data_IF_474707996044
#
_entry.id   IF_474707996044
#
_cell.length_a   1.000
_cell.length_b   1.000
_cell.length_c   1.000
_cell.angle_alpha   90.00
_cell.angle_beta   90.00
_cell.angle_gamma   90.00
#
_symmetry.space_group_name_H-M   'P 1'
#
loop_
_entity.id
_entity.type
_entity.pdbx_description
1 polymer ?
#
# COMPACT_ATOMS: atom_id res chain seq x y z
N UNK A 1 39.93 2.96 7.93
CA UNK A 1 38.74 2.66 6.92
C UNK A 1 38.45 3.54 5.95
N UNK A 2 38.67 3.98 4.80
CA UNK A 2 38.89 4.91 3.93
C UNK A 2 37.40 5.37 4.16
N UNK A 3 37.65 6.89 4.39
CA UNK A 3 36.04 7.59 4.03
C UNK A 3 35.85 7.66 2.68
N UNK A 4 34.53 7.73 2.57
CA UNK A 4 33.81 7.53 0.99
C UNK A 4 33.40 9.11 1.35
N UNK A 5 34.30 10.11 0.40
CA UNK A 5 34.03 11.49 0.08
C UNK A 5 32.75 11.54 -0.86
N UNK A 6 31.72 11.69 -0.20
CA UNK A 6 30.32 11.77 -0.86
C UNK A 6 30.00 13.06 -1.99
N UNK A 7 30.06 13.38 -2.80
CA UNK A 7 30.27 14.03 -4.21
C UNK A 7 28.81 15.37 -3.08
N UNK A 8 29.63 16.96 -2.83
CA UNK A 8 28.44 17.65 -2.67
C UNK A 8 27.54 18.16 -3.09
N UNK A 9 27.45 17.63 -4.40
CA UNK A 9 26.84 18.24 -5.61
C UNK A 9 25.39 16.87 -5.47
N UNK A 10 25.95 16.14 -5.38
CA UNK A 10 24.55 14.65 -5.55
C UNK A 10 23.79 14.59 -4.77
N UNK A 11 22.61 14.51 -4.81
CA UNK A 11 21.29 14.54 -4.89
C UNK A 11 21.34 13.23 -3.38
N UNK A 12 20.77 13.19 -2.09
CA UNK A 12 21.18 12.38 -0.98
C UNK A 12 20.59 10.36 -1.79
N UNK A 13 19.66 11.07 -2.52
CA UNK A 13 19.37 9.05 -2.82
C UNK A 13 20.19 8.26 -4.08
N UNK A 14 21.06 9.23 -4.67
CA UNK A 14 22.02 8.71 -5.77
C UNK A 14 23.07 7.86 -5.08
N UNK A 15 23.46 8.19 -3.53
CA UNK A 15 24.22 7.38 -3.36
C UNK A 15 23.94 6.60 -2.06
N UNK A 16 22.56 6.35 -1.57
CA UNK A 16 21.68 5.98 -0.62
C UNK A 16 22.14 4.90 -0.79
N UNK A 17 21.80 3.76 0.53
CA UNK A 17 21.68 2.44 0.56
C UNK A 17 20.19 2.66 1.46
N UNK A 18 19.64 1.87 1.14
CA UNK A 18 18.03 2.00 1.36
C UNK A 18 17.90 0.51 1.87
N UNK A 19 17.84 0.42 3.46
CA UNK A 19 17.09 -1.05 3.94
C UNK A 19 15.76 -0.96 3.56
N UNK A 20 14.96 -2.05 3.34
CA UNK A 20 13.74 -2.47 3.12
C UNK A 20 13.17 -3.24 4.69
N UNK A 21 12.26 -2.59 5.15
CA UNK A 21 11.58 -3.12 6.11
C UNK A 21 10.59 -3.96 5.99
N UNK A 22 10.07 -5.08 6.12
CA UNK A 22 8.61 -5.76 6.04
C UNK A 22 8.13 -5.82 7.53
N UNK A 23 7.30 -4.74 8.07
CA UNK A 23 7.43 -4.47 9.30
C UNK A 23 6.86 -5.87 10.52
N UNK A 24 5.53 -6.95 9.65
CA UNK A 24 5.41 -7.92 10.03
C UNK A 24 6.34 -9.51 10.87
N UNK A 25 7.28 -9.24 10.15
CA UNK A 25 8.31 -9.97 9.80
C UNK A 25 10.11 -9.52 10.61
N UNK A 26 10.02 -7.98 10.70
CA UNK A 26 11.52 -7.39 11.04
C UNK A 26 11.73 -7.81 12.68
N UNK A 27 10.88 -7.33 13.64
CA UNK A 27 11.07 -7.39 14.96
C UNK A 27 9.72 -7.02 15.89
N UNK A 28 9.48 -7.99 16.66
CA UNK A 28 8.52 -7.85 17.49
C UNK A 28 8.31 -7.64 18.69
N UNK A 29 8.03 -6.63 19.65
CA UNK A 29 8.40 -5.81 20.63
C UNK A 29 7.34 -6.57 21.59
N UNK A 30 6.77 -7.56 21.33
CA UNK A 30 5.36 -7.95 22.18
C UNK A 30 5.73 -9.73 22.28
N UNK A 31 6.05 -10.16 21.73
CA UNK A 31 6.35 -11.86 21.89
C UNK A 31 5.16 -12.29 21.27
N UNK A 32 4.36 -11.62 20.40
CA UNK A 32 3.02 -12.58 19.75
C UNK A 32 3.42 -13.14 18.58
N UNK A 33 5.21 -13.28 18.03
CA UNK A 33 5.28 -14.08 16.81
C UNK A 33 4.99 -12.97 15.80
N UNK A 34 4.66 -11.88 16.08
CA UNK A 34 4.23 -10.95 14.74
C UNK A 34 5.55 -9.81 15.24
N UNK A 35 5.90 -9.28 14.19
CA UNK A 35 6.88 -8.15 13.78
C UNK A 35 5.78 -6.57 13.79
N UNK A 36 6.23 -5.72 14.34
CA UNK A 36 5.82 -4.21 14.99
C UNK A 36 6.15 -3.29 14.83
N UNK A 37 5.85 -1.99 15.01
CA UNK A 37 6.86 -0.73 14.71
C UNK A 37 7.23 -0.48 15.95
N UNK A 38 6.81 -0.86 16.93
CA UNK A 38 7.53 -0.29 17.99
C UNK A 38 9.11 -1.51 18.11
N UNK A 39 8.89 -2.11 17.45
CA UNK A 39 10.24 -3.40 17.40
C UNK A 39 10.85 -2.78 16.07
N UNK A 40 10.78 -2.20 14.98
CA UNK A 40 11.44 -1.16 14.43
C UNK A 40 12.00 -0.35 14.64
N UNK A 41 11.06 0.45 16.05
CA UNK A 41 12.11 1.78 16.72
C UNK A 41 13.38 1.08 17.60
N UNK A 42 13.13 0.26 18.33
CA UNK A 42 13.82 -0.40 19.35
C UNK A 42 15.21 -1.18 18.09
N UNK A 43 15.18 -1.15 17.33
CA UNK A 43 16.65 -1.58 16.67
C UNK A 43 16.85 -0.45 15.37
N UNK A 44 16.68 0.55 15.63
CA UNK A 44 17.52 1.93 15.05
C UNK A 44 18.72 1.59 15.38
N UNK A 45 19.49 1.65 16.75
CA UNK A 45 21.12 1.39 16.55
C UNK A 45 21.43 0.91 15.85
N UNK A 46 21.01 -0.43 15.65
CA UNK A 46 21.84 -1.68 14.83
C UNK A 46 21.43 -1.46 13.22
N UNK A 47 20.38 -0.85 12.82
CA UNK A 47 20.11 0.20 11.25
C UNK A 47 21.44 1.39 11.86
N UNK A 48 21.72 2.00 12.02
CA UNK A 48 22.96 2.89 12.06
C UNK A 48 24.07 2.13 11.98
N UNK A 49 24.27 1.23 12.77
CA UNK A 49 25.68 0.74 12.62
C UNK A 49 26.00 -0.01 11.79
N UNK A 50 24.65 -0.38 10.78
CA UNK A 50 24.52 -0.96 9.34
C UNK A 50 25.22 0.27 8.54
N UNK A 51 25.21 1.54 8.81
CA UNK A 51 25.42 2.07 7.93
C UNK A 51 24.37 2.66 6.90
N UNK A 52 23.21 2.43 6.88
CA UNK A 52 21.73 2.68 6.14
C UNK A 52 21.45 4.19 5.71
N UNK A 53 21.29 4.40 4.90
CA UNK A 53 20.98 6.00 4.22
C UNK A 53 19.80 6.45 4.60
N UNK A 54 19.04 4.90 4.44
CA UNK A 54 16.92 5.54 4.41
C UNK A 54 16.72 4.06 4.86
N UNK A 55 15.58 3.58 5.56
CA UNK A 55 14.77 2.78 5.87
C UNK A 55 13.48 3.01 4.87
N UNK A 56 13.12 1.57 3.93
CA UNK A 56 12.06 1.59 3.47
C UNK A 56 10.77 0.54 3.81
N UNK A 57 9.82 1.04 4.49
CA UNK A 57 8.64 0.23 4.85
C UNK A 57 7.63 -0.17 4.08
N UNK A 58 7.38 -1.58 3.61
CA UNK A 58 6.42 -2.36 3.17
C UNK A 58 5.21 -1.98 3.63
N UNK A 59 4.07 -2.05 3.36
CA UNK A 59 2.33 -1.51 3.74
C UNK A 59 2.58 -1.76 4.91
N UNK A 60 2.25 -1.32 5.33
CA UNK A 60 1.55 -1.11 7.13
C UNK A 60 0.37 -0.73 7.62
N UNK A 61 0.04 -0.20 6.59
CA UNK A 61 -1.82 0.25 6.47
C UNK A 61 -3.01 -0.74 6.95
N UNK A 62 -3.75 -0.39 7.32
CA UNK A 62 -4.83 -1.40 7.88
C UNK A 62 -5.26 -2.35 6.43
N UNK A 63 -5.35 -3.19 6.36
CA UNK A 63 -5.31 -4.74 5.50
C UNK A 63 -5.84 -6.04 6.09
N UNK A 64 -6.99 -6.45 5.28
CA UNK A 64 -7.64 -7.98 5.59
C UNK A 64 -6.18 -8.87 4.85
N UNK A 65 -4.89 -8.27 4.30
CA UNK A 65 -3.73 -9.43 3.87
C UNK A 65 -3.83 -10.11 2.49
N UNK A 66 -4.82 -10.11 1.94
CA UNK A 66 -4.81 -11.02 0.66
C UNK A 66 -3.82 -10.86 -0.27
N UNK A 67 -3.09 -9.76 -0.34
CA UNK A 67 -1.74 -9.48 -0.72
C UNK A 67 -0.81 -8.99 0.30
N UNK A 68 -0.59 -9.59 1.63
CA UNK A 68 0.71 -9.69 1.77
C UNK A 68 0.35 -7.82 2.57
N UNK A 69 -0.35 -6.85 3.09
CA UNK A 69 -0.77 -5.43 3.37
C UNK A 69 -0.81 -4.45 2.09
N UNK A 70 -0.58 -5.23 0.60
CA UNK A 70 -0.69 -4.11 -0.34
C UNK A 70 -2.32 -4.07 -0.79
N UNK A 71 -3.30 -4.70 -0.10
CA UNK A 71 -4.89 -4.79 -0.21
C UNK A 71 -5.06 -3.19 1.13
N UNK A 72 -4.93 -2.14 0.47
CA UNK A 72 -5.04 -1.36 1.67
C UNK A 72 -6.68 -0.80 2.10
N UNK A 73 -6.41 -0.74 2.91
CA UNK A 73 -8.22 -0.53 3.57
C UNK A 73 -8.72 0.65 3.90
N UNK A 74 -7.22 1.48 4.51
CA UNK A 74 -7.30 2.94 4.70
C UNK A 74 -5.94 4.02 4.77
N UNK A 75 -5.57 4.58 3.95
CA UNK A 75 -4.26 5.30 3.58
C UNK A 75 -3.73 5.75 4.90
N UNK A 76 -4.22 6.28 5.92
CA UNK A 76 -4.25 7.40 6.73
C UNK A 76 -4.01 6.84 8.03
N UNK A 77 -3.90 5.58 8.34
CA UNK A 77 -3.63 4.82 9.58
C UNK A 77 -2.83 3.90 9.52
N UNK A 78 -2.55 3.08 10.47
CA UNK A 78 -1.25 2.23 10.87
C UNK A 78 -2.34 1.13 11.31
N UNK A 79 -2.05 -0.09 10.46
CA UNK A 79 -2.90 -1.17 11.38
C UNK A 79 -2.14 -1.75 12.69
N UNK A 80 -4.05 -1.86 13.23
CA UNK A 80 -3.72 -1.71 14.45
C UNK A 80 -2.89 -3.23 15.17
N UNK A 81 -2.67 -3.97 14.68
CA UNK A 81 -1.81 -4.99 14.88
C UNK A 81 0.07 -4.76 14.66
N UNK A 82 0.36 -3.80 13.91
CA UNK A 82 1.12 -3.53 14.07
C UNK A 82 1.81 -2.18 14.68
N UNK A 83 1.17 -1.71 15.27
CA UNK A 83 0.67 -0.16 16.28
C UNK A 83 -0.13 0.75 15.96
N UNK A 84 0.20 2.19 16.51
CA UNK A 84 -0.86 3.35 16.60
C UNK A 84 0.12 4.12 15.53
N UNK A 85 -0.52 4.79 15.49
CA UNK A 85 0.22 6.79 14.41
C UNK A 85 1.02 6.75 15.04
N UNK A 86 0.48 7.15 17.16
CA UNK A 86 1.91 7.78 17.90
C UNK A 86 3.17 6.30 17.74
N UNK A 87 3.11 5.24 17.30
CA UNK A 87 4.27 4.29 17.50
C UNK A 87 5.03 4.71 16.26
N UNK A 88 4.11 4.74 15.13
CA UNK A 88 5.04 5.06 14.13
C UNK A 88 5.78 6.88 14.09
N UNK A 89 5.05 8.09 14.32
CA UNK A 89 5.71 9.06 14.39
C UNK A 89 7.16 8.56 15.38
N UNK A 90 6.67 7.91 16.39
CA UNK A 90 8.10 7.59 17.77
C UNK A 90 9.55 7.18 16.67
N UNK A 91 9.06 6.26 15.54
CA UNK A 91 10.06 5.50 15.22
C UNK A 91 10.99 6.71 14.03
N UNK A 92 9.92 7.49 13.45
CA UNK A 92 10.25 8.39 12.70
C UNK A 92 11.23 9.19 12.99
N UNK A 93 10.93 9.79 14.00
CA UNK A 93 11.51 10.57 15.51
C UNK A 93 12.87 9.40 15.38
N UNK A 94 13.06 8.70 16.12
CA UNK A 94 13.93 7.48 16.14
C UNK A 94 15.03 7.65 15.03
N UNK A 95 14.57 7.71 13.55
CA UNK A 95 15.59 6.95 12.59
C UNK A 95 15.52 8.37 12.26
N UNK A 96 14.73 9.85 12.36
CA UNK A 96 15.73 10.92 11.75
C UNK A 96 16.45 11.39 13.15
N UNK A 97 17.09 10.88 14.54
CA UNK A 97 17.75 10.92 15.40
C UNK A 97 19.12 10.78 15.09
N UNK A 98 19.36 9.38 14.34
CA UNK A 98 20.17 8.78 14.12
C UNK A 98 20.70 8.82 12.41
N UNK A 99 20.17 10.19 11.53
CA UNK A 99 20.31 10.44 10.01
C UNK A 99 19.53 9.68 9.16
N UNK A 100 18.58 8.85 9.82
CA UNK A 100 18.29 7.48 8.50
C UNK A 100 17.04 8.30 8.36
N UNK A 101 16.67 8.54 7.09
CA UNK A 101 15.02 8.50 6.14
C UNK A 101 14.46 7.55 6.45
N UNK A 102 13.23 7.95 6.36
CA UNK A 102 12.15 7.27 5.81
C UNK A 102 11.37 7.22 4.83
N UNK A 103 10.91 5.98 4.11
CA UNK A 103 10.50 5.59 2.93
C UNK A 103 9.19 5.17 2.93
N UNK A 104 8.59 5.63 2.56
CA UNK A 104 7.02 4.62 2.66
C UNK A 104 6.30 4.42 1.70
N UNK A 105 5.96 3.14 1.54
CA UNK A 105 5.27 2.46 0.33
C UNK A 105 3.63 3.32 0.51
N UNK A 106 3.27 3.58 -1.03
CA UNK A 106 2.15 4.24 -1.16
C UNK A 106 1.44 3.33 -2.16
N UNK A 107 0.49 2.54 -2.20
CA UNK A 107 -0.12 1.64 -3.44
C UNK A 107 -1.55 2.96 -4.14
N UNK A 108 -0.73 3.53 -5.08
CA UNK A 108 -1.75 4.37 -5.84
C UNK A 108 -2.71 3.25 -7.09
N UNK A 109 -2.41 2.23 -7.59
CA UNK A 109 -2.70 1.33 -8.56
C UNK A 109 -4.16 0.97 -7.94
N UNK A 110 -4.59 0.70 -6.71
CA UNK A 110 -5.48 -0.33 -6.33
C UNK A 110 -5.89 0.31 -4.52
N UNK A 111 -7.43 0.09 -4.30
CA UNK A 111 -7.35 0.20 -2.57
C UNK A 111 -8.09 -1.46 -2.58
N UNK A 112 -8.23 -1.52 -1.40
CA UNK A 112 -8.55 -2.83 -0.88
C UNK A 112 -10.53 -3.05 -1.34
N UNK A 113 -10.61 -4.20 -1.63
CA UNK A 113 -12.69 -4.25 -1.26
C UNK A 113 -13.27 -3.76 -0.23
N UNK A 114 -12.15 -4.16 0.74
CA UNK A 114 -12.67 -3.24 1.76
C UNK A 114 -12.59 -1.81 2.14
N UNK A 115 -11.87 -1.00 1.61
CA UNK A 115 -12.31 0.41 1.81
C UNK A 115 -13.11 0.96 1.57
N UNK A 116 -13.45 2.29 2.17
CA UNK A 116 -14.77 2.88 2.47
C UNK A 116 -15.32 2.99 0.81
N UNK A 117 -14.48 3.70 0.22
CA UNK A 117 -14.60 4.73 -1.43
C UNK A 117 -15.65 2.73 -2.13
N UNK A 118 -14.83 1.79 -2.21
CA UNK A 118 -14.96 0.51 -3.11
C UNK A 118 -16.75 0.39 -2.50
N UNK A 119 -16.76 0.28 -1.21
CA UNK A 119 -18.22 -0.26 -0.58
C UNK A 119 -19.08 0.94 -1.28
N UNK A 120 -18.72 2.05 -0.37
CA UNK A 120 -19.48 3.05 -1.47
C UNK A 120 -19.86 3.17 -2.92
N UNK A 121 -18.80 3.07 -3.61
CA UNK A 121 -19.20 2.59 -4.88
C UNK A 121 -20.23 1.34 -5.13
N UNK A 122 -20.02 0.13 -4.64
CA UNK A 122 -20.95 -0.40 -4.40
C UNK A 122 -22.37 -0.52 -4.50
N UNK A 123 -22.74 0.05 -3.13
CA UNK A 123 -24.12 0.17 -2.48
C UNK A 123 -24.40 1.35 -3.41
N UNK A 124 -24.07 2.89 -4.33
CA UNK A 124 -24.43 3.45 -5.02
C UNK A 124 -24.92 2.85 -6.52
N UNK A 125 -23.89 2.24 -6.71
CA UNK A 125 -24.42 1.64 -7.95
C UNK A 125 -24.14 2.15 -9.34
N UNK A 126 -24.60 1.27 -10.19
CA UNK A 126 -24.26 1.88 -11.51
C UNK A 126 -24.55 3.44 -11.79
N UNK A 127 -23.67 4.13 -12.31
CA UNK A 127 -23.77 5.59 -12.96
C UNK A 127 -23.72 6.57 -11.64
N UNK A 128 -23.00 6.25 -10.29
CA UNK A 128 -23.02 6.65 -9.30
C UNK A 128 -21.33 7.61 -9.18
N UNK A 129 -21.46 9.00 -8.64
CA UNK A 129 -20.25 9.00 -8.37
C UNK A 129 -19.16 8.48 -7.90
N UNK A 130 -19.99 8.44 -6.48
CA UNK A 130 -19.21 7.29 -5.74
C UNK A 130 -18.54 5.78 -6.40
N UNK A 131 -18.90 5.55 -7.66
CA UNK A 131 -18.31 4.26 -8.58
C UNK A 131 -17.58 4.78 -9.65
N UNK A 132 -17.87 6.52 -9.89
CA UNK A 132 -16.67 6.66 -10.93
C UNK A 132 -15.24 6.64 -10.22
N UNK A 133 -14.93 6.49 -8.94
CA UNK A 133 -14.02 6.32 -8.23
C UNK A 133 -13.06 5.05 -8.68
N UNK A 134 -13.84 3.91 -9.50
CA UNK A 134 -13.20 3.17 -9.78
C UNK A 134 -13.20 2.54 -11.33
N UNK A 135 -12.70 1.63 -12.05
CA UNK A 135 -12.93 1.10 -13.08
C UNK A 135 -14.14 0.03 -13.22
N UNK A 136 -15.36 0.70 -13.76
CA UNK A 136 -16.38 -0.50 -13.74
C UNK A 136 -16.73 -0.17 -15.31
N UNK A 137 -17.41 -1.40 -15.82
CA UNK A 137 -17.67 -1.48 -16.91
C UNK A 137 -18.53 -2.08 -16.87
N UNK A 138 -19.82 -2.37 -18.24
CA UNK A 138 -20.43 -3.63 -18.63
C UNK A 138 -19.76 -4.65 -19.24
N UNK A 139 -20.56 -5.66 -18.64
CA UNK A 139 -19.85 -6.93 -19.56
C UNK A 139 -20.76 -7.13 -20.62
N UNK A 140 -20.02 -7.91 -21.39
CA UNK A 140 -20.18 -8.27 -23.17
C UNK A 140 -20.59 -9.86 -22.58
N UNK A 141 -21.98 -10.27 -23.97
CA UNK A 141 -23.06 -11.05 -23.85
C UNK A 141 -24.23 -10.56 -23.93
N UNK A 142 -25.35 -11.80 -23.75
CA UNK A 142 -27.19 -10.83 -23.91
C UNK A 142 -27.32 -10.55 -22.55
N UNK A 143 -26.56 -11.13 -21.83
CA UNK A 143 -26.99 -10.71 -19.96
C UNK A 143 -25.70 -9.98 -19.12
N UNK A 144 -24.78 -9.44 -20.17
CA UNK A 144 -23.31 -8.99 -19.72
C UNK A 144 -22.30 -10.27 -18.29
N UNK A 145 -23.22 -11.37 -18.80
CA UNK A 145 -22.27 -12.90 -18.30
C UNK A 145 -20.74 -12.66 -18.40
N UNK A 146 -20.02 -12.06 -19.55
CA UNK A 146 -18.74 -12.15 -19.87
C UNK A 146 -18.05 -11.16 -19.38
N UNK A 147 -16.74 -11.01 -19.09
CA UNK A 147 -15.98 -9.68 -18.87
C UNK A 147 -15.88 -9.03 -19.78
N UNK A 148 -16.09 -7.64 -19.90
CA UNK A 148 -15.84 -6.42 -20.90
C UNK A 148 -14.89 -6.75 -21.49
N UNK A 149 -13.29 -7.11 -21.35
CA UNK A 149 -12.45 -7.75 -22.37
C UNK A 149 -11.94 -8.82 -21.33
N UNK A 150 -10.85 -8.95 -22.45
CA UNK A 150 -10.34 -10.52 -22.13
C UNK A 150 -8.50 -10.07 -21.41
N UNK A 151 -8.69 -8.87 -20.99
CA UNK A 151 -7.43 -9.12 -19.46
C UNK A 151 -7.37 -9.89 -18.96
N UNK A 152 -5.78 -9.97 -18.60
CA UNK A 152 -5.67 -11.01 -17.83
C UNK A 152 -5.12 -10.22 -16.33
N UNK A 153 -5.23 -10.36 -15.19
CA UNK A 153 -4.04 -10.14 -14.00
C UNK A 153 -3.16 -10.70 -14.06
N UNK A 154 -2.50 -9.59 -13.30
CA UNK A 154 -1.02 -10.35 -13.14
C UNK A 154 -0.42 -11.16 -11.91
N UNK A 155 -1.66 -12.17 -11.44
CA UNK A 155 -1.34 -12.83 -10.56
C UNK A 155 -2.49 -14.32 -11.72
N UNK A 156 -2.72 -13.91 -12.81
CA UNK A 156 -3.49 -14.72 -13.53
C UNK A 156 -4.74 -14.64 -13.50
N UNK A 157 -5.54 -14.81 -14.52
CA UNK A 157 -7.18 -15.47 -14.51
C UNK A 157 -7.64 -14.09 -14.78
N UNK A 158 -9.02 -13.60 -15.00
CA UNK A 158 -9.71 -12.61 -15.72
C UNK A 158 -8.74 -11.43 -14.24
N UNK A 159 -8.69 -10.29 -15.28
CA UNK A 159 -8.68 -8.79 -14.94
C UNK A 159 -9.60 -8.68 -14.14
N UNK A 160 -10.97 -9.12 -14.11
CA UNK A 160 -12.59 -7.87 -14.07
C UNK A 160 -13.24 -9.34 -13.33
N UNK A 161 -13.81 -8.88 -12.19
CA UNK A 161 -15.15 -9.32 -11.25
C UNK A 161 -16.05 -8.96 -11.62
N UNK A 162 -17.27 -9.56 -11.85
CA UNK A 162 -18.75 -9.17 -11.71
C UNK A 162 -19.41 -8.86 -10.19
N UNK A 163 -19.91 -7.79 -10.57
CA UNK A 163 -20.85 -7.50 -9.41
C UNK A 163 -22.33 -8.03 -9.62
N UNK A 164 -22.79 -7.61 -7.89
CA UNK A 164 -24.40 -8.25 -8.56
C UNK A 164 -24.97 -7.39 -8.75
N UNK A 165 -24.67 -6.06 -9.89
CA UNK A 165 -25.84 -5.34 -10.70
C UNK A 165 -25.36 -5.77 -11.94
N UNK A 166 -24.53 -6.54 -11.75
CA UNK A 166 -23.89 -6.84 -13.42
C UNK A 166 -23.16 -6.21 -14.06
N UNK A 167 -22.63 -5.24 -13.79
CA UNK A 167 -21.07 -4.57 -13.90
C UNK A 167 -20.01 -5.34 -13.37
N UNK A 168 -19.14 -5.08 -14.27
CA UNK A 168 -17.48 -5.74 -13.67
C UNK A 168 -16.49 -4.53 -13.54
N UNK A 169 -15.63 -4.68 -12.13
CA UNK A 169 -14.41 -4.04 -12.01
C UNK A 169 -13.53 -4.43 -12.27
N UNK A 170 -12.53 -3.78 -12.67
CA UNK A 170 -11.25 -3.89 -13.33
C UNK A 170 -10.73 -4.04 -11.59
N UNK A 171 -9.66 -5.25 -12.06
CA UNK A 171 -8.79 -5.52 -10.56
C UNK A 171 -7.30 -5.82 -11.92
N UNK A 172 -6.06 -4.83 -11.75
CA UNK A 172 -4.68 -5.64 -12.41
C UNK A 172 -4.41 -6.87 -11.53
N UNK A 173 -4.45 -6.98 -10.13
CA UNK A 173 -3.86 -7.58 -9.24
C UNK A 173 -5.00 -8.62 -8.75
N UNK A 174 -4.92 -8.61 -7.60
CA UNK A 174 -5.98 -9.80 -7.22
C UNK A 174 -7.56 -9.06 -6.71
N UNK A 175 -8.44 -9.91 -7.00
CA UNK A 175 -9.83 -9.59 -6.98
C UNK A 175 -10.13 -8.55 -5.65
N UNK A 176 -9.64 -8.58 -4.35
CA UNK A 176 -9.31 -8.14 -3.40
C UNK A 176 -9.18 -6.55 -3.44
N UNK A 177 -8.56 -6.08 -4.34
CA UNK A 177 -7.64 -4.93 -5.27
C UNK A 177 -8.33 -4.17 -6.40
N UNK A 178 -9.64 -3.82 -6.19
CA UNK A 178 -10.03 -2.84 -7.42
C UNK A 178 -9.21 -1.61 -7.48
N UNK A 179 -8.91 -1.51 -9.35
CA UNK A 179 -8.17 -0.58 -9.47
C UNK A 179 -8.77 0.94 -9.43
N UNK A 180 -8.14 1.76 -8.89
CA UNK A 180 -8.86 3.60 -9.20
C UNK A 180 -8.93 3.99 -10.56
N UNK A 181 -9.98 4.66 -10.53
CA UNK A 181 -10.11 5.66 -11.94
C UNK A 181 -9.48 6.94 -11.98
N UNK A 182 -8.51 6.78 -11.95
CA UNK A 182 -7.17 8.18 -12.29
C UNK A 182 -7.68 9.00 -13.36
N UNK A 183 -8.72 9.49 -13.83
CA UNK A 183 -9.51 10.26 -14.35
C UNK A 183 -10.53 10.99 -13.79
N UNK A 184 -10.68 10.15 -12.59
CA UNK A 184 -11.80 10.79 -11.49
C UNK A 184 -10.92 11.90 -10.79
N UNK A 185 -11.22 13.21 -10.64
CA UNK A 185 -10.56 14.08 -9.38
C UNK A 185 -10.33 13.75 -8.16
N UNK A 186 -11.44 13.12 -7.47
CA UNK A 186 -11.52 12.60 -6.08
C UNK A 186 -10.35 12.07 -5.55
N UNK A 187 -10.23 10.82 -6.74
CA UNK A 187 -9.31 10.18 -6.78
C UNK A 187 -7.37 10.91 -6.47
N UNK A 188 -7.28 11.65 -7.16
CA UNK A 188 -6.53 12.89 -6.73
C UNK A 188 -6.59 13.19 -5.36
N UNK A 189 -7.32 13.63 -5.03
CA UNK A 189 -7.32 14.46 -3.55
C UNK A 189 -7.06 13.64 -2.85
N UNK A 190 -7.29 11.84 -2.75
CA UNK A 190 -6.73 10.74 -1.82
C UNK A 190 -5.68 10.61 -1.99
N UNK A 191 -4.56 10.86 -2.79
CA UNK A 191 -3.32 10.84 -2.81
C UNK A 191 -2.25 12.31 -2.81
#
# INVERSE_FOLDING_TARGET
MAEIQRSTDALWWQNAVVYQIYPRSFADSTGSGLGDIPGITAHMDYLDKLGVDAIWLSPFYPSALADGGYDVDDYRNVDPRLGTMDDFDAMVEAAHAVGIKVVVDIVPNHSSNRHEYFKAALAAGKGSPERDRYIFRDGRGENGELPPYDWESIFGGSAWTRVEDGQWYLHMFAPEQPDWNWDNPDVHEEF
#
